data_IF_717171199358
#
_entry.id   IF_717171199358
#
_cell.length_a   1.000
_cell.length_b   1.000
_cell.length_c   1.000
_cell.angle_alpha   90.00
_cell.angle_beta   90.00
_cell.angle_gamma   90.00
#
_symmetry.space_group_name_H-M   'P 1'
#
loop_
_entity.id
_entity.type
_entity.pdbx_description
1 polymer ?
#
# COMPACT_ATOMS: atom_id res chain seq x y z
N UNK A 1 53.84 -20.69 5.34
CA UNK A 1 51.87 -21.21 4.76
C UNK A 1 50.68 -20.05 5.20
N UNK A 2 50.32 -19.13 4.09
CA UNK A 2 49.37 -18.54 4.43
C UNK A 2 48.09 -18.50 3.81
N UNK A 3 46.93 -19.26 4.82
CA UNK A 3 45.71 -19.53 4.33
C UNK A 3 45.11 -18.33 3.51
N UNK A 4 44.33 -18.64 2.62
CA UNK A 4 43.70 -17.53 1.88
C UNK A 4 41.94 -17.54 2.37
N UNK A 5 41.71 -16.72 3.30
CA UNK A 5 40.47 -16.56 4.20
C UNK A 5 39.55 -15.90 2.65
N UNK A 6 38.64 -16.86 2.05
CA UNK A 6 37.85 -16.14 0.91
C UNK A 6 36.70 -16.05 1.92
N UNK A 7 36.47 -14.37 1.79
CA UNK A 7 35.25 -14.24 2.86
C UNK A 7 34.15 -13.66 1.55
N UNK A 8 33.17 -14.34 1.64
CA UNK A 8 32.00 -14.43 1.07
C UNK A 8 31.18 -13.34 1.12
N UNK A 9 31.37 -12.09 0.30
CA UNK A 9 30.52 -11.26 0.36
C UNK A 9 29.09 -11.57 -0.19
N UNK A 10 28.52 -11.86 1.05
CA UNK A 10 26.37 -11.88 1.41
C UNK A 10 26.19 -10.64 0.82
N UNK A 11 26.46 -9.94 -0.49
CA UNK A 11 25.71 -8.50 -0.94
C UNK A 11 24.48 -8.96 -0.84
N UNK A 12 23.53 -8.18 0.21
CA UNK A 12 22.31 -8.32 0.45
C UNK A 12 21.57 -7.46 -0.33
N UNK A 13 21.11 -7.78 -1.55
CA UNK A 13 20.45 -7.00 -2.72
C UNK A 13 19.20 -6.46 -1.80
N UNK A 14 19.34 -5.52 -1.20
CA UNK A 14 18.16 -5.00 -1.28
C UNK A 14 16.93 -4.50 -2.56
N UNK A 15 16.13 -5.70 -2.90
CA UNK A 15 15.31 -5.44 -4.10
C UNK A 15 14.30 -4.23 -3.16
N UNK A 16 14.73 -3.34 -4.58
CA UNK A 16 13.83 -1.92 -4.09
C UNK A 16 12.20 -1.90 -3.76
N UNK A 17 11.94 -1.75 -2.53
CA UNK A 17 10.53 -1.88 -2.28
C UNK A 17 9.68 -1.24 -3.58
N UNK A 18 8.72 -1.83 -3.86
CA UNK A 18 8.00 -1.74 -4.72
C UNK A 18 6.99 -0.52 -4.43
N UNK A 19 7.20 0.56 -4.49
CA UNK A 19 5.96 1.92 -4.22
C UNK A 19 4.69 2.00 -4.84
N UNK A 20 3.76 1.18 -3.54
CA UNK A 20 2.64 1.31 -3.74
C UNK A 20 2.19 2.86 -4.47
N UNK A 21 1.75 3.53 -5.38
CA UNK A 21 1.17 4.29 -5.63
C UNK A 21 -0.23 4.56 -4.91
N UNK A 22 -0.59 5.30 -3.86
CA UNK A 22 -2.17 5.75 -3.97
C UNK A 22 -3.02 6.04 -5.20
N UNK A 23 -4.00 5.23 -5.18
CA UNK A 23 -4.97 5.54 -6.19
C UNK A 23 -6.35 5.82 -5.81
N UNK A 24 -7.02 7.06 -6.78
CA UNK A 24 -8.16 7.02 -6.20
C UNK A 24 -9.52 5.82 -6.00
N UNK A 25 -9.91 5.65 -5.42
CA UNK A 25 -10.97 4.09 -5.27
C UNK A 25 -11.97 4.27 -6.36
N UNK A 26 -12.13 5.73 -6.48
CA UNK A 26 -13.75 5.87 -7.51
C UNK A 26 -12.72 4.86 -8.87
N UNK A 27 -11.44 5.60 -9.67
CA UNK A 27 -11.04 5.08 -10.76
C UNK A 27 -10.62 3.49 -11.04
N UNK A 28 -10.83 2.72 -9.69
CA UNK A 28 -10.48 1.30 -9.74
C UNK A 28 -11.66 0.55 -10.47
N UNK A 29 -12.79 1.36 -10.24
CA UNK A 29 -13.92 0.95 -10.85
C UNK A 29 -14.18 0.72 -12.32
N UNK A 30 -13.30 1.32 -12.78
CA UNK A 30 -13.35 1.16 -14.83
C UNK A 30 -12.74 -0.25 -14.98
N UNK A 31 -12.94 -1.03 -13.78
CA UNK A 31 -12.22 -2.78 -14.20
C UNK A 31 -13.58 -3.34 -14.24
N UNK A 32 -14.88 -2.61 -14.05
CA UNK A 32 -16.53 -3.42 -14.37
C UNK A 32 -16.54 -3.35 -15.68
N UNK A 33 -17.11 -4.06 -16.37
CA UNK A 33 -17.12 -4.26 -17.86
C UNK A 33 -18.59 -3.32 -18.27
N UNK A 34 -20.00 -3.90 -17.05
CA UNK A 34 -21.08 -3.55 -17.74
C UNK A 34 -21.00 -1.94 -16.28
N UNK A 35 -22.04 -1.28 -16.77
CA UNK A 35 -21.99 0.29 -16.60
C UNK A 35 -22.92 0.35 -15.35
N UNK A 36 -23.82 -0.56 -14.67
CA UNK A 36 -24.57 -1.11 -13.56
C UNK A 36 -23.13 -1.26 -12.27
N UNK A 37 -22.27 -2.33 -12.60
CA UNK A 37 -21.43 -2.69 -11.25
C UNK A 37 -20.68 -1.95 -11.55
N UNK A 38 -19.99 -0.94 -12.14
CA UNK A 38 -19.08 0.27 -12.64
C UNK A 38 -19.76 1.24 -11.58
N UNK A 39 -20.98 1.62 -11.65
CA UNK A 39 -21.52 2.60 -11.18
C UNK A 39 -21.85 1.80 -9.61
N UNK A 40 -22.34 0.88 -9.47
CA UNK A 40 -22.45 0.64 -8.11
C UNK A 40 -21.28 0.74 -7.15
N UNK A 41 -20.12 -0.01 -8.05
CA UNK A 41 -18.60 0.02 -7.44
C UNK A 41 -18.40 1.93 -7.01
N UNK A 42 -18.67 2.94 -7.85
CA UNK A 42 -18.34 4.00 -7.77
C UNK A 42 -19.07 4.59 -6.68
N UNK A 43 -20.56 4.35 -6.27
CA UNK A 43 -20.98 4.61 -5.04
C UNK A 43 -21.12 4.30 -4.07
N UNK A 44 -19.88 2.68 -4.06
CA UNK A 44 -19.41 2.19 -2.99
C UNK A 44 -18.12 2.98 -2.56
N UNK A 45 -17.38 3.13 -3.31
CA UNK A 45 -16.20 4.09 -2.73
C UNK A 45 -16.41 5.14 -2.41
N UNK A 46 -17.34 6.13 -2.94
CA UNK A 46 -17.37 7.01 -2.32
C UNK A 46 -18.12 7.33 -1.14
N UNK A 47 -18.77 6.01 -0.51
CA UNK A 47 -19.65 5.63 0.88
C UNK A 47 -18.53 5.11 2.17
N UNK A 48 -17.57 4.10 1.60
CA UNK A 48 -16.53 3.84 2.39
C UNK A 48 -15.46 4.40 2.54
N UNK A 49 -14.35 4.47 3.76
CA UNK A 49 -13.66 5.18 4.33
C UNK A 49 -12.47 4.54 3.84
N UNK A 50 -12.11 4.46 2.66
CA UNK A 50 -11.14 3.68 2.20
C UNK A 50 -9.87 4.32 2.40
N UNK A 51 -8.92 3.79 2.51
CA UNK A 51 -7.53 4.37 2.65
C UNK A 51 -7.05 4.17 0.78
N UNK A 52 -6.55 4.91 0.46
CA UNK A 52 -5.93 4.71 -0.97
C UNK A 52 -5.29 3.84 -1.29
N UNK A 53 -3.95 3.51 -0.69
CA UNK A 53 -3.08 2.59 -0.74
C UNK A 53 -3.57 1.48 -0.40
N UNK A 54 -4.37 1.06 0.47
CA UNK A 54 -5.15 0.16 0.35
C UNK A 54 -6.28 -0.56 -0.40
N UNK A 55 -6.78 0.47 -0.87
CA UNK A 55 -7.07 0.24 -2.15
C UNK A 55 -6.56 0.07 -3.48
N UNK A 56 -5.63 0.99 -3.45
CA UNK A 56 -4.79 0.38 -4.33
C UNK A 56 -3.68 -1.27 -4.58
N UNK A 57 -3.90 -2.16 -3.03
CA UNK A 57 -3.44 -3.06 -2.62
C UNK A 57 -4.88 -3.88 -3.32
N UNK A 58 -5.80 -3.80 -2.93
CA UNK A 58 -7.20 -4.50 -3.49
C UNK A 58 -7.19 -4.54 -5.29
N UNK A 59 -6.78 -3.37 -5.82
CA UNK A 59 -6.58 -3.52 -7.04
C UNK A 59 -6.25 -4.65 -7.81
N UNK A 60 -4.90 -5.14 -7.25
CA UNK A 60 -4.41 -6.08 -7.55
C UNK A 60 -4.93 -7.83 -6.87
N UNK A 61 -6.02 -7.34 -6.90
CA UNK A 61 -7.22 -9.10 -6.53
C UNK A 61 -8.04 -9.09 -8.37
N UNK A 62 -7.81 -10.22 -8.80
CA UNK A 62 -8.13 -10.57 -9.80
C UNK A 62 -9.74 -10.85 -9.87
N UNK A 63 -10.25 -11.03 -8.83
CA UNK A 63 -11.84 -11.72 -8.83
C UNK A 63 -12.09 -10.33 -8.43
N UNK A 64 -13.48 -9.96 -9.45
CA UNK A 64 -14.45 -8.57 -8.93
C UNK A 64 -14.74 -8.87 -7.35
N UNK A 65 -15.60 -10.17 -7.46
CA UNK A 65 -16.28 -10.27 -5.92
C UNK A 65 -15.72 -9.88 -4.80
N UNK A 66 -13.81 -10.68 -5.04
CA UNK A 66 -13.09 -10.66 -4.13
C UNK A 66 -12.68 -9.34 -3.53
N UNK A 67 -12.36 -8.32 -5.06
CA UNK A 67 -12.23 -6.78 -4.99
C UNK A 67 -12.76 -6.26 -4.11
N UNK A 68 -14.64 -6.71 -4.18
CA UNK A 68 -15.32 -5.86 -3.43
C UNK A 68 -15.18 -6.30 -1.72
N UNK A 69 -15.16 -7.47 -1.55
CA UNK A 69 -14.98 -8.14 -0.08
C UNK A 69 -13.77 -7.25 0.07
N UNK A 70 -12.40 -7.47 -0.59
CA UNK A 70 -11.17 -6.42 -0.14
C UNK A 70 -11.17 -4.80 0.43
N UNK A 71 -12.18 -4.07 -0.23
CA UNK A 71 -13.06 -3.06 0.05
C UNK A 71 -13.84 -2.91 1.62
N UNK A 72 -14.21 -3.86 1.85
CA UNK A 72 -14.79 -3.93 2.89
C UNK A 72 -14.31 -4.37 4.07
N UNK A 73 -13.12 -5.32 3.85
CA UNK A 73 -12.29 -5.53 4.82
C UNK A 73 -11.56 -4.22 5.32
N UNK A 74 -11.26 -3.54 4.74
CA UNK A 74 -10.16 -2.46 4.56
C UNK A 74 -11.25 -1.18 4.96
N UNK A 75 -12.10 -0.80 5.25
CA UNK A 75 -13.09 -0.08 5.68
C UNK A 75 -12.62 0.30 6.56
N UNK A 76 -12.78 1.98 6.81
CA UNK A 76 -12.25 2.86 8.00
C UNK A 76 -10.72 2.13 8.76
N UNK A 77 -10.27 1.93 7.99
CA UNK A 77 -8.56 1.01 8.31
C UNK A 77 -7.81 1.94 7.44
N UNK A 78 -6.60 2.31 8.53
CA UNK A 78 -5.64 3.18 7.89
C UNK A 78 -4.24 2.10 7.82
N UNK A 79 -3.58 2.63 6.38
CA UNK A 79 -2.35 1.60 6.26
C UNK A 79 -1.32 2.64 5.71
N UNK A 80 0.34 2.07 6.27
CA UNK A 80 1.28 2.70 6.31
C UNK A 80 1.87 1.76 4.97
N UNK A 81 2.58 2.53 3.91
CA UNK A 81 3.09 2.38 2.65
C UNK A 81 4.18 1.32 2.60
N UNK A 82 4.92 1.45 3.71
CA UNK A 82 6.14 0.46 3.76
C UNK A 82 5.26 -0.42 4.54
N UNK A 83 4.08 -0.78 5.30
CA UNK A 83 3.72 -2.21 5.93
C UNK A 83 3.01 -2.69 4.99
N UNK A 84 2.58 -1.84 4.03
CA UNK A 84 1.81 -2.77 2.52
C UNK A 84 2.54 -3.36 1.50
N UNK A 85 3.79 -3.20 1.62
CA UNK A 85 4.82 -3.52 0.62
C UNK A 85 5.07 -5.30 0.78
N UNK A 86 4.60 -5.76 2.35
CA UNK A 86 4.44 -6.83 2.48
C UNK A 86 3.46 -7.89 1.66
N UNK A 87 1.83 -6.86 1.60
CA UNK A 87 0.94 -7.56 0.80
C UNK A 87 1.06 -7.14 -1.22
N UNK A 88 1.83 -6.76 -1.37
CA UNK A 88 2.22 -6.66 -2.96
C UNK A 88 2.91 -7.55 -3.35
N UNK A 89 3.79 -8.45 -2.54
CA UNK A 89 4.32 -9.81 -3.74
C UNK A 89 4.10 -10.08 -5.17
N UNK A 90 4.42 -10.04 -6.43
CA UNK A 90 3.95 -11.09 -7.35
C UNK A 90 3.39 -12.37 -7.20
N UNK A 91 3.63 -12.89 -6.60
CA UNK A 91 3.08 -14.59 -6.25
C UNK A 91 2.14 -14.71 -5.47
N UNK A 92 1.80 -13.23 -4.81
CA UNK A 92 0.52 -13.43 -3.68
C UNK A 92 -0.81 -14.17 -4.36
N UNK A 93 -1.59 -14.67 -3.41
CA UNK A 93 -2.94 -15.32 -3.76
C UNK A 93 -3.78 -13.93 -3.28
N UNK A 94 -4.94 -13.66 -4.16
CA UNK A 94 -5.81 -13.34 -3.87
C UNK A 94 -6.61 -12.88 -1.65
N UNK A 95 -6.30 -14.64 -1.44
CA UNK A 95 -6.56 -14.66 -0.03
C UNK A 95 -5.85 -14.12 0.71
N UNK A 96 -4.68 -14.85 0.40
CA UNK A 96 -3.49 -14.36 1.09
C UNK A 96 -2.89 -13.17 1.23
N UNK A 97 -3.50 -12.10 0.32
CA UNK A 97 -3.57 -10.75 -0.04
C UNK A 97 -4.16 -10.11 0.81
N UNK A 98 -5.44 -10.18 0.80
CA UNK A 98 -7.05 -9.73 1.47
C UNK A 98 -6.25 -10.19 2.90
N UNK A 99 -6.18 -11.70 2.79
CA UNK A 99 -5.69 -11.81 4.56
C UNK A 99 -4.01 -10.91 5.32
N UNK A 100 -3.37 -10.61 4.55
CA UNK A 100 -2.17 -10.02 4.98
C UNK A 100 -2.75 -8.27 5.13
N UNK A 101 -3.47 -7.69 4.53
CA UNK A 101 -4.35 -6.29 4.70
C UNK A 101 -4.89 -6.08 6.21
N UNK A 102 -5.54 -7.71 6.55
CA UNK A 102 -6.27 -7.86 7.16
C UNK A 102 -5.34 -8.11 8.67
N UNK A 103 -4.27 -8.38 8.98
CA UNK A 103 -3.22 -8.72 9.69
C UNK A 103 -2.56 -7.35 9.95
N UNK A 104 -1.79 -6.26 9.06
CA UNK A 104 -1.26 -5.47 9.18
C UNK A 104 -1.91 -4.06 9.35
N UNK A 105 -3.60 -3.74 9.47
CA UNK A 105 -3.79 -2.38 9.69
C UNK A 105 -3.78 -2.19 11.10
N UNK A 106 -2.92 -1.20 11.16
CA UNK A 106 -2.08 -0.63 12.53
C UNK A 106 -1.66 -1.31 13.29
N UNK A 107 -0.99 -2.12 12.87
CA UNK A 107 -0.04 -2.33 13.92
C UNK A 107 1.34 -1.16 14.14
N UNK A 108 1.32 -0.05 13.68
CA UNK A 108 2.65 0.93 13.54
C UNK A 108 2.19 2.23 13.21
N UNK A 109 0.74 2.54 12.43
CA UNK A 109 1.31 4.10 11.70
C UNK A 109 1.08 4.63 12.89
N UNK A 110 1.53 5.96 13.03
CA UNK A 110 1.00 7.32 14.15
C UNK A 110 -0.35 7.66 13.77
N UNK A 111 -1.16 7.99 14.61
CA UNK A 111 -2.20 8.63 14.72
C UNK A 111 -2.69 9.91 13.76
N UNK A 112 -1.12 10.60 13.78
CA UNK A 112 -1.05 11.80 13.16
C UNK A 112 -0.89 11.63 11.29
N UNK A 113 -1.13 10.47 10.56
CA UNK A 113 -1.16 10.41 9.12
C UNK A 113 -1.99 10.57 8.71
N UNK A 114 -2.09 11.92 7.86
CA UNK A 114 -3.17 12.30 6.94
C UNK A 114 -3.32 11.15 5.89
N UNK A 115 -4.88 10.99 5.87
CA UNK A 115 -5.05 10.05 4.62
C UNK A 115 -4.28 10.53 2.76
N UNK A 116 -4.37 9.35 2.08
CA UNK A 116 -3.61 9.93 0.86
C UNK A 116 -4.81 10.82 0.03
N UNK A 117 -5.74 10.73 0.25
CA UNK A 117 -6.75 11.81 -0.10
C UNK A 117 -6.72 12.84 0.14
N UNK A 118 -5.80 13.17 1.36
CA UNK A 118 -5.60 14.46 1.49
C UNK A 118 -4.51 15.68 1.07
N UNK A 119 -5.09 16.83 0.85
CA UNK A 119 -4.22 17.83 -0.52
C UNK A 119 -3.07 18.26 0.35
N UNK A 120 -2.52 17.78 1.73
CA UNK A 120 -1.66 17.88 2.35
C UNK A 120 -0.77 16.33 2.48
N UNK A 121 -1.22 15.73 1.92
CA UNK A 121 -0.56 14.18 1.72
C UNK A 121 0.42 14.06 0.70
N UNK A 122 0.60 15.43 -0.27
CA UNK A 122 0.78 15.58 -1.79
C UNK A 122 2.30 16.53 -1.30
N UNK A 123 2.42 17.33 -0.50
CA UNK A 123 3.89 17.65 -0.06
C UNK A 123 5.00 16.60 0.32
N UNK A 124 5.67 17.01 -0.94
CA UNK A 124 7.00 16.19 -0.87
C UNK A 124 7.32 16.53 0.42
N UNK A 125 7.82 15.44 1.59
CA UNK A 125 8.71 15.53 2.72
C UNK A 125 9.96 16.27 2.11
N UNK A 126 9.60 17.87 2.49
CA UNK A 126 11.01 18.72 2.34
C UNK A 126 11.76 18.54 3.37
N UNK A 127 13.06 17.60 3.21
CA UNK A 127 14.02 17.18 3.81
C UNK A 127 13.91 17.95 5.06
N UNK A 128 13.83 17.43 6.11
CA UNK A 128 14.24 17.77 7.21
C UNK A 128 15.52 17.28 7.54
N UNK A 129 16.50 16.91 6.82
CA UNK A 129 17.50 16.18 6.63
C UNK A 129 18.81 17.96 6.42
N UNK A 130 18.57 19.01 6.22
CA UNK A 130 19.70 20.04 6.43
C UNK A 130 19.83 20.85 7.63
N UNK A 131 18.82 20.68 8.82
CA UNK A 131 19.34 21.64 9.97
C UNK A 131 20.64 20.75 11.07
N UNK A 132 20.40 19.39 10.84
CA UNK A 132 21.79 18.63 12.03
C UNK A 132 22.98 19.19 11.69
N UNK A 133 23.15 19.98 10.57
CA UNK A 133 24.64 20.11 9.93
C UNK A 133 25.31 21.51 10.44
N UNK A 134 24.42 22.46 10.80
CA UNK A 134 24.94 23.71 12.00
C UNK A 134 24.31 23.78 13.72
N UNK A 135 25.45 22.88 14.19
CA UNK A 135 25.35 22.91 15.43
C UNK A 135 26.57 22.09 15.83
N UNK A 136 28.16 22.77 15.09
CA UNK A 136 29.06 22.57 16.05
C UNK A 136 29.51 23.95 16.77
#
# INVERSE_FOLDING_TARGET
MKKLLLALLLSSFALPAAAIDAVNPETLCERFLKDADRQSCRQQAKKLDLDWYAASVCALVDSDSEFMSCWQDVNGRHYSPPDLVECVTEDMADSERRDCLKRISLKNAKRDRLPASSPAAKKPVKKEYQDMKIRR
#
